data_IF_015800281235
#
_entry.id   IF_015800281235
#
_cell.length_a   1.000
_cell.length_b   1.000
_cell.length_c   1.000
_cell.angle_alpha   90.00
_cell.angle_beta   90.00
_cell.angle_gamma   90.00
#
_symmetry.space_group_name_H-M   'P 1'
#
loop_
_entity.id
_entity.type
_entity.pdbx_description
1 polymer ?
#
# COMPACT_ATOMS: atom_id res chain seq x y z
N UNK A 1 -7.11 12.99 -4.72
CA UNK A 1 -7.41 12.31 -3.66
C UNK A 1 -7.95 11.15 -4.12
N UNK A 2 -9.21 11.11 -4.22
CA UNK A 2 -10.07 10.50 -5.07
C UNK A 2 -9.77 8.93 -5.83
N UNK A 3 -9.04 9.38 -6.94
CA UNK A 3 -8.50 8.71 -8.28
C UNK A 3 -7.25 7.87 -7.60
N UNK A 4 -6.48 8.74 -6.56
CA UNK A 4 -5.03 8.03 -6.31
C UNK A 4 -5.36 6.68 -5.18
N UNK A 5 -6.45 7.05 -4.19
CA UNK A 5 -7.23 6.31 -3.44
C UNK A 5 -7.32 4.93 -4.18
N UNK A 6 -8.09 4.63 -5.28
CA UNK A 6 -8.95 3.72 -5.70
C UNK A 6 -7.35 3.33 -7.14
N UNK A 7 -7.01 3.71 -7.84
CA UNK A 7 -5.92 3.57 -8.39
C UNK A 7 -4.86 2.50 -7.25
N UNK A 8 -4.65 3.15 -6.18
CA UNK A 8 -3.67 1.83 -5.23
C UNK A 8 -4.52 1.22 -4.97
N UNK A 9 -6.28 1.18 -4.38
CA UNK A 9 -6.36 0.19 -3.68
C UNK A 9 -6.48 -1.19 -4.94
N UNK A 10 -6.62 -0.62 -5.84
CA UNK A 10 -6.83 -2.03 -7.02
C UNK A 10 -5.24 -2.44 -7.47
N UNK A 11 -4.37 -1.49 -7.54
CA UNK A 11 -2.98 -2.13 -7.70
C UNK A 11 -2.37 -2.58 -6.55
N UNK A 12 -2.60 -2.85 -5.20
CA UNK A 12 -2.53 -3.33 -3.77
C UNK A 12 -3.45 -4.50 -3.71
N UNK A 13 -4.93 -4.51 -4.29
CA UNK A 13 -5.31 -5.94 -4.85
C UNK A 13 -4.95 -6.79 -6.27
N UNK A 14 -4.58 -5.84 -6.86
CA UNK A 14 -3.92 -7.08 -7.68
C UNK A 14 -2.32 -7.66 -7.47
N UNK A 15 -1.83 -7.24 -6.32
CA UNK A 15 -0.85 -7.37 -5.98
C UNK A 15 -0.91 -8.78 -4.95
N UNK A 16 -2.23 -8.37 -4.04
CA UNK A 16 -3.04 -9.38 -2.71
C UNK A 16 -3.04 -10.19 -3.35
N UNK A 17 -3.97 -10.25 -4.46
CA UNK A 17 -4.73 -11.81 -4.82
C UNK A 17 -3.10 -12.66 -5.44
N UNK A 18 -2.27 -12.08 -6.37
CA UNK A 18 -1.06 -12.67 -6.32
C UNK A 18 -0.38 -13.43 -5.45
N UNK A 19 -0.02 -12.86 -4.40
CA UNK A 19 0.68 -13.13 -3.34
C UNK A 19 -0.05 -13.99 -2.46
N UNK A 20 -1.46 -14.21 -2.74
CA UNK A 20 -2.42 -15.25 -1.90
C UNK A 20 -2.34 -16.87 -2.64
N UNK A 21 -1.92 -16.21 -4.49
CA UNK A 21 -1.81 -17.75 -5.16
C UNK A 21 -0.72 -18.28 -4.62
N UNK A 22 1.01 -17.10 -4.76
CA UNK A 22 1.74 -17.82 -4.23
C UNK A 22 2.04 -18.81 -2.98
N UNK A 23 0.94 -17.82 -2.07
CA UNK A 23 0.82 -18.68 -0.88
C UNK A 23 0.22 -20.28 -0.71
N UNK A 24 -0.68 -19.83 -1.24
CA UNK A 24 -1.54 -21.28 -2.16
C UNK A 24 -0.72 -22.30 -2.45
N UNK A 25 0.36 -21.69 -3.41
CA UNK A 25 1.03 -22.53 -4.21
C UNK A 25 2.06 -23.33 -3.55
N UNK A 26 2.72 -22.64 -2.16
CA UNK A 26 4.07 -22.68 -1.91
C UNK A 26 5.13 -22.01 -2.19
N UNK A 27 4.48 -21.07 -2.67
CA UNK A 27 5.98 -20.39 -3.74
C UNK A 27 6.51 -19.61 -2.63
N UNK A 28 7.77 -19.00 -2.43
CA UNK A 28 8.21 -17.57 -2.47
C UNK A 28 8.22 -16.39 -2.96
N UNK A 29 7.99 -14.88 -2.81
CA UNK A 29 8.40 -14.20 -3.26
C UNK A 29 9.03 -13.59 -4.39
N UNK A 30 8.76 -13.26 -5.78
CA UNK A 30 9.66 -13.09 -7.14
C UNK A 30 9.96 -11.84 -7.37
N UNK A 31 11.00 -11.60 -7.97
CA UNK A 31 11.22 -9.90 -8.33
C UNK A 31 10.29 -9.70 -9.21
N UNK A 32 9.11 -10.19 -9.92
CA UNK A 32 8.19 -9.31 -10.59
C UNK A 32 7.15 -8.79 -9.53
N UNK A 33 7.04 -9.58 -8.61
CA UNK A 33 5.96 -9.37 -7.45
C UNK A 33 6.54 -7.89 -6.44
N UNK A 34 8.17 -8.05 -6.52
CA UNK A 34 8.52 -6.71 -5.78
C UNK A 34 8.46 -5.33 -6.52
N UNK A 35 8.52 -5.71 -7.99
CA UNK A 35 8.49 -4.62 -8.93
C UNK A 35 6.78 -4.02 -9.25
N UNK A 36 5.89 -4.86 -8.72
CA UNK A 36 4.67 -4.72 -8.70
C UNK A 36 4.38 -4.15 -7.68
N UNK A 37 5.37 -4.41 -6.32
CA UNK A 37 5.16 -3.46 -5.31
C UNK A 37 5.86 -2.23 -5.15
N UNK A 38 6.81 -2.35 -6.09
CA UNK A 38 7.61 -1.22 -6.72
C UNK A 38 6.86 0.01 -7.17
N UNK A 39 5.64 -0.35 -7.70
CA UNK A 39 4.33 0.48 -8.50
C UNK A 39 3.37 0.67 -7.47
N UNK A 40 3.12 0.11 -7.04
CA UNK A 40 2.35 0.55 -5.32
C UNK A 40 3.00 1.32 -4.82
N UNK A 41 4.48 1.83 -4.90
CA UNK A 41 4.88 2.54 -3.66
C UNK A 41 4.93 3.82 -4.61
N UNK A 42 5.22 3.71 -5.82
CA UNK A 42 5.08 4.88 -6.40
C UNK A 42 3.50 5.67 -6.52
N UNK A 43 2.54 4.39 -6.35
CA UNK A 43 1.10 5.07 -6.13
C UNK A 43 0.80 6.03 -5.08
N UNK A 44 1.83 5.65 -3.90
CA UNK A 44 1.49 5.93 -2.21
C UNK A 44 1.97 7.25 -2.23
N UNK A 45 3.26 7.32 -3.46
CA UNK A 45 4.18 8.70 -3.54
C UNK A 45 2.88 9.62 -3.84
N UNK A 46 2.17 8.98 -4.94
CA UNK A 46 1.43 10.24 -5.70
C UNK A 46 0.27 10.55 -5.16
N UNK A 47 0.21 9.89 -3.81
CA UNK A 47 -1.09 9.87 -3.46
C UNK A 47 -0.24 11.09 -1.75
N UNK A 48 0.96 11.33 -1.72
CA UNK A 48 1.45 12.14 -0.50
C UNK A 48 0.98 13.51 -0.97
N UNK A 49 2.19 13.58 -2.71
CA UNK A 49 2.27 15.09 -3.89
C UNK A 49 0.67 15.45 -3.99
N UNK A 50 -0.22 14.42 -3.87
CA UNK A 50 -2.16 14.73 -3.90
C UNK A 50 -2.33 15.87 -2.38
N UNK A 51 -2.20 14.82 -1.39
CA UNK A 51 -2.53 15.67 -0.20
C UNK A 51 -1.88 16.61 -0.09
N UNK A 52 -0.55 16.96 -0.12
CA UNK A 52 0.29 18.30 -0.15
C UNK A 52 -0.38 19.50 -1.01
N UNK A 53 -0.25 18.90 -2.48
CA UNK A 53 -1.28 20.15 -3.40
C UNK A 53 -2.48 20.68 -2.30
N UNK A 54 -3.34 19.60 -2.42
CA UNK A 54 -4.43 19.87 -1.61
C UNK A 54 -4.47 20.55 -0.46
N UNK A 55 -3.91 20.61 0.36
CA UNK A 55 -3.40 20.95 1.84
C UNK A 55 -2.96 22.86 1.53
N UNK A 56 -2.06 22.81 0.29
CA UNK A 56 -1.82 24.03 0.10
C UNK A 56 -2.75 25.22 -0.66
N UNK A 57 -3.64 24.10 -1.34
CA UNK A 57 -5.04 25.10 -1.97
C UNK A 57 -5.76 25.56 -0.86
N UNK A 58 -6.00 25.12 0.64
CA UNK A 58 -6.31 25.14 1.38
C UNK A 58 -7.61 24.30 2.09
N UNK A 59 -7.33 23.13 1.33
CA UNK A 59 -8.29 21.99 1.43
C UNK A 59 -7.64 20.69 2.73
N UNK A 60 -8.77 21.65 3.99
CA UNK A 60 -7.74 20.63 5.10
C UNK A 60 -8.84 19.45 5.58
N UNK A 61 -7.88 18.21 5.83
CA UNK A 61 -8.65 16.67 6.14
C UNK A 61 -9.11 17.52 7.45
N UNK A 62 -10.61 16.54 7.62
CA UNK A 62 -11.50 16.73 9.13
C UNK A 62 -10.00 16.74 10.19
N UNK A 63 -9.37 15.62 10.22
CA UNK A 63 -8.31 14.94 11.02
C UNK A 63 -7.04 14.96 10.44
N UNK A 64 -6.37 16.05 10.13
CA UNK A 64 -4.77 16.07 9.69
C UNK A 64 -3.84 14.88 10.20
N UNK A 65 -3.53 14.83 11.44
CA UNK A 65 -2.99 14.06 12.05
C UNK A 65 -3.13 12.44 11.73
N UNK A 66 -3.99 11.75 11.77
CA UNK A 66 -4.77 10.84 11.36
C UNK A 66 -4.75 10.26 10.25
N UNK A 67 -5.09 11.72 8.86
CA UNK A 67 -4.83 11.20 7.74
C UNK A 67 -3.25 11.41 7.44
N UNK A 68 -2.33 12.09 8.09
CA UNK A 68 -1.15 11.76 7.35
C UNK A 68 -0.66 10.83 8.37
N UNK A 69 -0.69 10.08 9.27
CA UNK A 69 -0.45 8.87 9.67
C UNK A 69 -0.98 7.57 9.41
N UNK A 70 -2.01 7.63 8.56
CA UNK A 70 -2.50 6.53 7.66
C UNK A 70 -1.20 7.05 6.23
N UNK A 71 -1.53 7.85 5.63
CA UNK A 71 -0.96 8.26 4.47
C UNK A 71 1.17 7.56 4.63
N UNK A 72 1.54 8.07 5.67
CA UNK A 72 3.07 7.90 5.80
C UNK A 72 3.18 6.53 6.34
N UNK A 73 2.48 6.10 7.42
CA UNK A 73 2.29 4.59 7.52
C UNK A 73 2.41 3.43 6.50
N UNK A 74 1.58 3.66 5.53
CA UNK A 74 1.81 3.01 3.86
C UNK A 74 2.69 2.40 3.55
N UNK A 75 3.24 4.11 3.20
CA UNK A 75 5.08 4.02 2.91
C UNK A 75 5.81 2.91 3.37
N UNK A 76 5.70 2.28 4.62
CA UNK A 76 6.84 1.60 4.87
C UNK A 76 6.33 0.09 4.83
N UNK A 77 5.01 -0.30 4.66
CA UNK A 77 4.72 -1.76 4.84
C UNK A 77 5.48 -2.74 3.49
N UNK A 78 5.36 -2.22 2.07
CA UNK A 78 5.90 -2.47 1.21
C UNK A 78 7.35 -2.53 1.69
N UNK A 79 7.91 -1.65 1.84
CA UNK A 79 9.45 -1.91 2.03
C UNK A 79 9.91 -2.62 3.01
N UNK A 80 9.27 -2.69 4.19
CA UNK A 80 9.10 -4.02 5.08
C UNK A 80 8.64 -5.15 4.55
N UNK A 81 7.92 -5.14 3.76
CA UNK A 81 7.46 -6.67 3.41
C UNK A 81 8.65 -7.20 2.11
N UNK A 82 9.04 -6.24 1.22
CA UNK A 82 10.44 -6.57 0.43
C UNK A 82 11.55 -7.04 1.11
N UNK A 83 11.73 -6.35 2.29
CA UNK A 83 13.08 -6.83 2.96
C UNK A 83 12.69 -8.10 3.61
N UNK A 84 11.86 -8.55 4.05
CA UNK A 84 11.81 -9.71 4.71
C UNK A 84 11.56 -10.92 3.27
N UNK A 85 11.24 -10.35 2.28
CA UNK A 85 11.30 -11.28 0.95
C UNK A 85 12.76 -11.71 0.95
N UNK A 86 13.81 -10.69 0.86
CA UNK A 86 14.84 -11.29 0.71
C UNK A 86 15.60 -11.80 1.80
N UNK A 87 14.91 -11.97 3.10
CA UNK A 87 15.87 -12.36 4.36
C UNK A 87 15.12 -13.93 4.39
N UNK A 88 13.96 -14.08 4.16
CA UNK A 88 13.13 -15.30 3.92
C UNK A 88 12.47 -15.31 2.51
N UNK A 89 13.71 -16.77 2.36
CA UNK A 89 13.19 -17.07 0.43
C UNK A 89 11.98 -18.33 0.61
N UNK A 90 11.27 -18.40 1.34
CA UNK A 90 10.27 -19.48 1.90
C UNK A 90 9.22 -18.96 1.57
N UNK A 91 7.84 -19.68 1.09
CA UNK A 91 6.53 -19.14 1.07
C UNK A 91 6.19 -18.25 2.08
N UNK A 92 6.75 -18.35 3.46
CA UNK A 92 6.23 -17.23 4.36
C UNK A 92 6.28 -15.74 3.44
N UNK A 93 7.31 -15.44 2.97
CA UNK A 93 7.77 -14.19 2.00
C UNK A 93 6.43 -13.87 1.10
N UNK A 94 5.68 -15.21 1.22
CA UNK A 94 4.49 -14.89 0.28
C UNK A 94 3.26 -14.02 1.20
N UNK A 95 2.95 -15.18 2.52
CA UNK A 95 2.68 -14.74 3.48
C UNK A 95 2.34 -13.21 4.19
N UNK A 96 3.74 -12.94 4.62
CA UNK A 96 4.43 -11.41 5.02
C UNK A 96 3.76 -10.53 3.44
N UNK A 97 3.87 -10.36 2.11
CA UNK A 97 3.65 -9.71 1.42
C UNK A 97 2.00 -9.42 1.02
N UNK A 98 1.48 -11.07 1.15
CA UNK A 98 -0.24 -10.90 1.38
C UNK A 98 -0.56 -9.92 2.50
N UNK A 99 -0.14 -10.02 4.21
CA UNK A 99 -0.46 -9.71 5.14
C UNK A 99 0.04 -7.85 4.67
N UNK A 100 0.66 -7.75 4.32
CA UNK A 100 0.83 -6.09 4.04
C UNK A 100 -0.11 -5.05 2.92
N UNK A 101 -0.43 -6.53 1.88
CA UNK A 101 -0.91 -5.84 0.76
C UNK A 101 -3.01 -5.71 1.71
N UNK A 102 -3.23 -6.41 2.26
CA UNK A 102 -4.55 -6.40 3.08
C UNK A 102 -4.68 -5.71 4.17
N UNK A 103 -2.92 -4.87 4.68
CA UNK A 103 -3.25 -3.93 5.71
C UNK A 103 -2.90 -2.72 4.97
N UNK A 104 -2.66 -2.82 3.91
CA UNK A 104 -2.86 -1.60 2.59
C UNK A 104 -4.34 -1.05 2.37
N UNK A 105 -4.98 -2.64 2.03
CA UNK A 105 -6.48 -2.00 1.51
C UNK A 105 -7.32 -1.15 2.96
N UNK A 106 -6.84 -1.91 3.76
CA UNK A 106 -7.86 -1.08 5.36
C UNK A 106 -7.05 0.43 5.45
N UNK A 107 -5.90 0.50 5.56
CA UNK A 107 -5.39 2.11 5.58
C UNK A 107 -5.83 2.82 4.27
N UNK A 108 -5.75 2.90 2.94
CA UNK A 108 -6.99 3.30 1.77
C UNK A 108 -7.90 3.56 2.38
N UNK A 109 -8.88 2.56 2.77
CA UNK A 109 -10.17 2.81 3.10
C UNK A 109 -10.11 3.62 4.40
N UNK A 110 -9.23 3.90 5.50
CA UNK A 110 -9.29 4.88 6.28
C UNK A 110 -8.43 6.36 5.81
N UNK A 111 -7.84 6.17 4.64
CA UNK A 111 -7.60 7.57 4.17
C UNK A 111 -8.72 8.01 3.48
N UNK A 112 -9.39 7.45 2.33
CA UNK A 112 -10.62 7.69 2.05
C UNK A 112 -11.98 8.00 3.31
N UNK A 113 -11.96 7.30 3.92
CA UNK A 113 -12.99 8.03 5.16
C UNK A 113 -12.92 9.24 5.61
N UNK A 114 -11.66 9.31 6.49
CA UNK A 114 -10.74 11.20 6.60
C UNK A 114 -10.77 11.84 5.70
N UNK A 115 -10.54 11.51 4.51
CA UNK A 115 -10.89 12.80 3.48
C UNK A 115 -11.86 13.17 3.34
N UNK A 116 -13.08 12.09 3.12
CA UNK A 116 -14.23 12.68 2.53
C UNK A 116 -15.56 13.13 3.72
N UNK A 117 -15.11 13.21 5.13
CA UNK A 117 -15.75 13.57 6.16
C UNK A 117 -15.65 14.69 5.90
#
# INVERSE_FOLDING_TARGET
MQLTVIITAVLVGLLGIWALWFTIVDRAVILRQLVAGAVVELALLAQVVVGLVAQAQGHRAADPWTFWGYVITALFLLPVAAAWAFADRSRWSSVVLLVACVALLAMQARVWQVWTA
#
